data_IF_316134234096
#
_entry.id   IF_316134234096
#
_cell.length_a   1.000
_cell.length_b   1.000
_cell.length_c   1.000
_cell.angle_alpha   90.00
_cell.angle_beta   90.00
_cell.angle_gamma   90.00
#
_symmetry.space_group_name_H-M   'P 1'
#
loop_
_entity.id
_entity.type
_entity.pdbx_description
1 polymer ?
#
# COMPACT_ATOMS: atom_id res chain seq x y z
N UNK A 1 14.91 11.95 10.53
CA UNK A 1 14.10 10.87 11.61
C UNK A 1 14.86 10.92 12.58
N UNK A 2 14.72 11.08 13.34
CA UNK A 2 15.07 10.47 14.87
C UNK A 2 14.80 9.59 16.03
N UNK A 3 15.12 8.80 16.80
CA UNK A 3 14.91 7.60 17.33
C UNK A 3 15.50 7.83 18.73
N UNK A 4 14.89 8.81 19.97
CA UNK A 4 15.06 8.33 21.55
C UNK A 4 14.67 7.16 21.64
N UNK A 5 16.00 6.27 22.37
CA UNK A 5 15.62 4.96 22.90
C UNK A 5 15.71 5.26 24.53
N UNK A 6 16.66 6.08 24.80
CA UNK A 6 16.62 6.67 26.47
C UNK A 6 15.79 7.44 26.91
N UNK A 7 15.22 6.65 28.26
CA UNK A 7 14.47 7.40 29.28
C UNK A 7 14.34 8.59 29.33
N UNK A 8 15.83 9.33 29.24
CA UNK A 8 16.03 10.59 29.78
C UNK A 8 15.33 11.14 28.55
N UNK A 9 15.79 11.64 27.04
CA UNK A 9 15.41 11.96 26.08
C UNK A 9 14.22 11.65 25.54
N UNK A 10 12.95 10.16 25.77
CA UNK A 10 12.27 9.96 26.08
C UNK A 10 10.92 10.52 26.84
N UNK A 11 11.44 11.22 27.89
CA UNK A 11 10.48 11.60 29.28
C UNK A 11 9.51 12.67 28.95
N UNK A 12 10.37 13.62 27.99
CA UNK A 12 9.53 15.09 27.63
C UNK A 12 8.11 14.76 26.72
N UNK A 13 8.10 13.28 26.49
CA UNK A 13 7.22 13.02 25.40
C UNK A 13 5.81 12.30 26.40
N UNK A 14 6.06 12.24 27.83
CA UNK A 14 5.16 10.97 28.66
C UNK A 14 5.09 10.15 29.02
N UNK A 15 4.21 9.65 29.31
CA UNK A 15 4.36 8.03 29.71
C UNK A 15 4.00 6.68 28.71
N UNK A 16 3.59 7.55 27.13
CA UNK A 16 3.82 6.88 26.24
C UNK A 16 5.25 6.62 25.51
N UNK A 17 5.85 7.27 26.05
CA UNK A 17 7.50 7.26 25.69
C UNK A 17 8.00 6.15 25.89
N UNK A 18 7.41 5.24 26.98
CA UNK A 18 8.55 4.13 27.57
C UNK A 18 9.00 2.94 26.78
N UNK A 19 8.39 3.41 25.42
CA UNK A 19 9.17 1.84 24.86
C UNK A 19 9.61 2.80 23.13
N UNK A 20 10.11 4.31 23.93
CA UNK A 20 10.65 4.86 22.92
C UNK A 20 9.97 5.83 22.04
N UNK A 21 10.46 6.94 21.42
CA UNK A 21 9.82 7.62 20.47
C UNK A 21 10.92 7.70 19.08
N UNK A 22 9.68 8.06 18.31
CA UNK A 22 9.99 8.02 16.61
C UNK A 22 9.93 9.87 16.70
N UNK A 23 10.66 10.69 16.65
CA UNK A 23 10.69 11.90 16.12
C UNK A 23 10.60 12.39 14.56
N UNK A 24 9.50 12.42 13.61
CA UNK A 24 9.60 12.73 12.27
C UNK A 24 9.62 14.44 11.74
N UNK A 25 11.00 14.77 11.82
CA UNK A 25 11.12 16.49 11.70
C UNK A 25 10.58 16.31 9.79
N UNK A 26 9.60 17.13 9.00
CA UNK A 26 9.23 17.12 8.09
C UNK A 26 10.21 18.29 7.63
N UNK A 27 10.57 18.43 6.36
CA UNK A 27 11.95 19.13 5.25
C UNK A 27 10.81 20.04 5.19
N UNK A 28 11.36 21.89 5.62
CA UNK A 28 11.25 22.95 5.44
C UNK A 28 12.00 23.65 4.36
N UNK A 29 11.37 24.52 3.77
CA UNK A 29 12.46 25.65 2.65
C UNK A 29 13.23 26.47 3.85
N UNK A 30 14.24 26.15 3.07
CA UNK A 30 15.52 27.26 3.81
C UNK A 30 15.79 28.79 3.18
N UNK A 31 16.34 29.72 3.94
CA UNK A 31 16.18 30.93 4.19
C UNK A 31 17.06 30.97 2.88
N UNK A 32 16.99 32.05 2.15
CA UNK A 32 17.65 32.62 1.12
C UNK A 32 18.21 31.64 0.04
N UNK A 33 17.23 30.91 -0.37
CA UNK A 33 17.35 29.71 -1.13
C UNK A 33 16.64 30.12 -2.42
N UNK A 34 16.73 29.96 -3.89
CA UNK A 34 15.95 29.92 -4.56
C UNK A 34 14.77 29.04 -4.83
N UNK A 35 13.76 28.85 -5.66
CA UNK A 35 12.58 28.14 -5.62
C UNK A 35 13.03 26.82 -6.14
N UNK A 36 12.80 25.90 -5.78
CA UNK A 36 12.80 24.33 -6.16
C UNK A 36 12.07 23.48 -5.87
N UNK A 37 12.10 23.22 -7.32
CA UNK A 37 10.78 22.17 -7.66
C UNK A 37 10.82 20.28 -8.10
N UNK A 38 10.57 19.93 -7.28
CA UNK A 38 11.20 18.53 -7.60
C UNK A 38 9.27 17.93 -8.03
N UNK A 39 9.71 16.59 -8.85
CA UNK A 39 8.93 16.08 -9.27
C UNK A 39 9.31 14.74 -9.20
N UNK A 40 8.51 13.56 -8.41
CA UNK A 40 8.86 11.94 -8.98
C UNK A 40 7.27 11.66 -9.18
N UNK A 41 7.85 10.74 -10.38
CA UNK A 41 6.40 10.10 -11.03
C UNK A 41 7.39 8.65 -10.49
N UNK A 42 5.96 7.72 -10.31
CA UNK A 42 6.28 6.11 -10.52
C UNK A 42 5.27 5.62 -10.80
N UNK A 43 5.44 4.51 -12.27
CA UNK A 43 4.43 3.78 -12.37
C UNK A 43 4.64 2.18 -12.24
N UNK A 44 4.07 1.41 -11.84
CA UNK A 44 4.62 -0.24 -11.85
C UNK A 44 3.10 -1.05 -12.21
N UNK A 45 3.67 -1.91 -12.30
CA UNK A 45 2.85 -2.97 -12.38
C UNK A 45 2.36 -4.27 -11.73
N UNK A 46 1.73 -4.62 -10.58
CA UNK A 46 1.95 -5.92 -9.66
C UNK A 46 1.09 -7.09 -10.60
N UNK A 47 1.98 -8.06 -9.89
CA UNK A 47 2.05 -9.24 -10.93
C UNK A 47 2.13 -10.26 -9.63
N UNK A 48 0.45 -10.96 -9.58
CA UNK A 48 0.29 -11.59 -8.64
C UNK A 48 0.86 -13.11 -8.64
N UNK A 49 1.80 -13.80 -8.05
CA UNK A 49 2.33 -14.96 -8.29
C UNK A 49 1.82 -15.58 -7.15
N UNK A 50 0.98 -16.95 -7.96
CA UNK A 50 0.57 -17.71 -6.98
C UNK A 50 1.73 -19.14 -6.52
N UNK A 51 1.70 -18.91 -5.47
CA UNK A 51 2.33 -20.11 -4.93
C UNK A 51 2.24 -21.74 -4.83
N UNK A 52 1.09 -21.61 -5.44
CA UNK A 52 0.47 -22.99 -5.30
C UNK A 52 -0.21 -23.76 -6.58
N UNK A 53 -0.67 -24.93 -7.38
CA UNK A 53 -0.91 -25.01 -8.31
C UNK A 53 -2.20 -25.83 -7.79
N UNK A 54 -3.68 -25.24 -7.95
CA UNK A 54 -4.55 -25.99 -7.48
C UNK A 54 -4.82 -27.34 -8.09
N UNK A 55 -5.62 -28.40 -7.79
CA UNK A 55 -5.48 -30.00 -8.37
C UNK A 55 -6.96 -29.38 -9.31
N UNK A 56 -7.04 -30.14 -10.82
CA UNK A 56 -7.88 -30.11 -11.20
C UNK A 56 -9.35 -31.12 -11.18
N UNK A 57 -9.98 -30.60 -11.56
CA UNK A 57 -11.66 -30.81 -10.83
C UNK A 57 -11.84 -32.58 -11.08
N UNK A 58 -11.54 -33.67 -11.44
CA UNK A 58 -11.23 -34.85 -11.47
C UNK A 58 -10.38 -35.18 -10.47
N UNK A 59 -9.68 -34.57 -10.09
CA UNK A 59 -8.16 -35.14 -8.94
C UNK A 59 -9.25 -34.43 -7.72
N UNK A 60 -9.60 -33.18 -7.68
CA UNK A 60 -10.47 -32.91 -6.77
C UNK A 60 -11.64 -33.98 -6.15
N UNK A 61 -12.45 -34.85 -7.15
CA UNK A 61 -13.17 -36.03 -6.78
C UNK A 61 -12.76 -37.00 -6.50
N UNK A 62 -11.46 -37.22 -7.16
CA UNK A 62 -10.81 -38.54 -6.80
C UNK A 62 -10.44 -38.54 -4.97
N UNK A 63 -9.86 -37.41 -4.56
CA UNK A 63 -9.34 -37.04 -3.66
C UNK A 63 -10.14 -37.31 -2.56
N UNK A 64 -11.57 -36.51 -2.75
CA UNK A 64 -13.14 -36.03 -1.53
C UNK A 64 -13.47 -37.63 -1.70
N UNK A 65 -13.43 -38.58 -2.88
CA UNK A 65 -14.19 -40.03 -2.83
C UNK A 65 -13.08 -41.05 -1.64
N UNK A 66 -11.80 -41.08 -1.84
CA UNK A 66 -10.98 -41.79 -0.96
C UNK A 66 -10.82 -40.65 0.40
N UNK A 67 -11.20 -39.42 0.92
CA UNK A 67 -11.48 -38.86 1.73
C UNK A 67 -12.34 -39.66 2.59
N UNK A 68 -13.80 -39.67 2.07
CA UNK A 68 -15.13 -40.32 2.14
C UNK A 68 -14.79 -41.78 2.81
N UNK A 69 -14.11 -42.50 1.99
CA UNK A 69 -13.78 -44.15 2.39
C UNK A 69 -13.20 -44.41 3.49
N UNK A 70 -11.64 -43.25 4.00
CA UNK A 70 -11.33 -43.13 4.64
C UNK A 70 -12.03 -43.03 5.98
N UNK A 71 -13.34 -42.58 5.92
CA UNK A 71 -14.30 -42.13 7.23
C UNK A 71 -14.68 -43.07 7.15
N UNK A 72 -15.27 -43.86 6.34
CA UNK A 72 -16.04 -45.52 6.23
C UNK A 72 -17.61 -44.71 5.93
N UNK A 73 -17.49 -43.52 4.56
CA UNK A 73 -18.19 -42.59 4.36
C UNK A 73 -18.76 -43.18 3.02
N UNK A 74 -19.68 -42.95 2.09
CA UNK A 74 -19.83 -43.58 0.76
C UNK A 74 -19.30 -42.33 -0.11
N UNK A 75 -18.96 -43.08 -1.21
CA UNK A 75 -18.22 -41.84 -2.12
C UNK A 75 -18.81 -40.95 -2.65
N UNK A 76 -18.74 -39.52 -2.67
CA UNK A 76 -19.60 -38.49 -3.37
C UNK A 76 -19.72 -38.60 -5.23
N UNK A 77 -18.69 -39.14 -5.97
CA UNK A 77 -18.28 -38.87 -7.09
C UNK A 77 -18.82 -40.26 -7.75
N UNK A 78 -19.14 -40.77 -8.71
CA UNK A 78 -19.42 -41.53 -9.61
C UNK A 78 -18.04 -41.77 -10.58
N UNK A 79 -18.17 -43.28 -10.57
CA UNK A 79 -16.94 -43.32 -11.88
C UNK A 79 -17.36 -42.36 -13.46
N UNK A 80 -18.39 -42.21 -13.18
CA UNK A 80 -18.90 -41.76 -14.68
C UNK A 80 -18.64 -39.97 -14.30
N UNK A 81 -19.04 -39.26 -13.14
CA UNK A 81 -18.82 -38.46 -12.54
C UNK A 81 -17.30 -37.78 -12.90
N UNK A 82 -16.67 -38.87 -12.45
CA UNK A 82 -14.59 -38.41 -12.43
C UNK A 82 -14.15 -38.19 -13.96
N UNK A 83 -14.65 -39.08 -14.64
CA UNK A 83 -15.07 -39.47 -16.18
C UNK A 83 -15.02 -38.68 -16.82
N UNK A 84 -16.46 -37.88 -16.81
CA UNK A 84 -16.41 -36.46 -17.31
C UNK A 84 -16.04 -35.19 -17.25
N UNK A 85 -15.17 -35.26 -15.55
CA UNK A 85 -14.57 -34.02 -15.14
C UNK A 85 -13.07 -33.82 -16.29
N UNK A 86 -12.75 -35.23 -16.35
CA UNK A 86 -11.51 -35.83 -16.85
C UNK A 86 -11.41 -35.43 -18.00
N UNK A 87 -12.76 -35.89 -18.83
CA UNK A 87 -12.81 -35.80 -20.50
C UNK A 87 -12.88 -33.97 -20.74
N UNK A 88 -13.44 -33.40 -20.08
CA UNK A 88 -13.47 -31.53 -20.08
C UNK A 88 -11.91 -30.93 -19.52
N UNK A 89 -11.24 -31.31 -18.90
CA UNK A 89 -10.13 -30.86 -18.46
C UNK A 89 -9.72 -30.17 -19.44
N UNK A 90 -9.12 -28.86 -18.78
CA UNK A 90 -9.06 -27.50 -19.47
C UNK A 90 -9.80 -26.69 -20.23
N UNK A 91 -11.49 -27.28 -19.96
CA UNK A 91 -12.45 -26.27 -20.52
C UNK A 91 -12.62 -25.44 -19.28
N UNK A 92 -12.19 -25.87 -18.34
CA UNK A 92 -12.56 -25.28 -16.67
C UNK A 92 -11.80 -23.74 -16.62
N UNK A 93 -12.07 -22.60 -16.71
CA UNK A 93 -11.75 -21.69 -16.51
C UNK A 93 -11.30 -21.80 -14.89
N UNK A 94 -9.70 -21.06 -14.54
CA UNK A 94 -9.90 -21.67 -13.35
C UNK A 94 -10.76 -19.89 -12.12
N UNK A 95 -10.78 -20.50 -11.44
CA UNK A 95 -11.45 -19.60 -10.76
C UNK A 95 -10.29 -18.22 -10.17
N UNK A 96 -9.10 -18.74 -10.34
CA UNK A 96 -8.28 -17.61 -10.38
C UNK A 96 -8.51 -16.91 -11.61
N UNK A 97 -7.85 -17.32 -12.80
CA UNK A 97 -7.52 -16.90 -14.05
C UNK A 97 -9.03 -15.81 -14.02
N UNK A 98 -10.20 -16.08 -13.46
CA UNK A 98 -11.38 -15.25 -13.16
C UNK A 98 -11.50 -13.78 -12.29
N UNK A 99 -11.11 -14.15 -11.00
CA UNK A 99 -10.94 -13.79 -10.05
C UNK A 99 -9.22 -12.27 -10.04
N UNK A 100 -7.95 -13.13 -10.60
CA UNK A 100 -6.71 -12.41 -10.24
C UNK A 100 -6.59 -11.43 -11.51
N UNK A 101 -6.11 -10.68 -11.61
CA UNK A 101 -5.95 -9.29 -12.53
C UNK A 101 -4.28 -9.00 -11.84
N UNK A 102 -3.79 -8.25 -13.16
CA UNK A 102 -2.89 -7.39 -12.90
C UNK A 102 -3.06 -6.40 -12.26
N UNK A 103 -2.53 -5.74 -11.18
CA UNK A 103 -2.71 -4.32 -10.56
C UNK A 103 -1.60 -3.14 -11.21
N UNK A 104 -2.27 -1.82 -11.48
CA UNK A 104 -1.69 -0.67 -12.00
C UNK A 104 -1.16 0.00 -10.42
N UNK A 105 -0.15 0.46 -9.97
CA UNK A 105 -0.01 1.42 -9.06
C UNK A 105 0.88 2.34 -9.74
N UNK A 106 0.48 3.88 -9.21
CA UNK A 106 0.80 4.95 -9.66
C UNK A 106 1.20 5.44 -8.25
N UNK A 107 2.47 6.38 -8.59
CA UNK A 107 2.40 6.95 -7.28
C UNK A 107 3.02 8.59 -8.11
N UNK A 108 2.69 9.58 -7.70
CA UNK A 108 2.81 10.66 -8.15
C UNK A 108 3.05 12.18 -6.66
N UNK A 109 4.61 12.81 -7.16
CA UNK A 109 5.24 13.39 -6.04
C UNK A 109 5.64 15.01 -6.64
N UNK A 110 4.76 16.05 -6.43
CA UNK A 110 5.48 17.76 -6.52
C UNK A 110 5.90 18.19 -5.05
N UNK A 111 6.85 18.80 -5.37
CA UNK A 111 7.20 19.61 -4.43
C UNK A 111 8.20 21.06 -4.87
N UNK A 112 7.54 21.59 -3.90
CA UNK A 112 8.09 23.15 -4.07
C UNK A 112 8.74 23.64 -2.92
N UNK A 113 9.73 23.86 -2.69
CA UNK A 113 10.24 24.48 -1.58
C UNK A 113 11.77 25.87 -2.10
N UNK A 114 11.42 26.78 -1.26
CA UNK A 114 12.25 27.85 -1.38
C UNK A 114 12.27 28.88 -0.26
N UNK A 115 12.90 30.01 -0.04
CA UNK A 115 12.95 30.77 0.96
C UNK A 115 13.75 32.43 0.42
N UNK A 116 13.25 33.20 1.30
CA UNK A 116 13.61 34.58 1.33
C UNK A 116 14.38 34.79 2.59
N UNK A 117 15.40 35.81 2.88
CA UNK A 117 15.91 36.14 3.90
C UNK A 117 14.45 36.28 5.48
N UNK A 118 13.76 36.95 5.19
CA UNK A 118 12.60 36.50 6.13
C UNK A 118 11.46 35.25 6.18
N UNK A 119 11.18 34.72 4.89
CA UNK A 119 9.96 33.65 4.61
C UNK A 119 10.64 32.82 4.09
N UNK A 120 10.15 31.48 4.89
CA UNK A 120 10.66 30.21 4.37
C UNK A 120 8.92 29.02 3.81
N UNK A 121 9.17 28.32 2.38
CA UNK A 121 7.86 27.75 2.23
C UNK A 121 8.47 26.44 1.84
N UNK A 122 7.38 25.56 1.70
CA UNK A 122 7.38 24.03 1.52
C UNK A 122 6.19 23.81 0.99
N UNK A 123 5.60 23.15 -0.10
CA UNK A 123 4.71 22.94 -0.63
C UNK A 123 4.85 21.85 -1.21
N UNK A 124 4.05 21.01 -1.13
CA UNK A 124 3.58 19.15 -1.62
C UNK A 124 2.72 19.01 -1.66
N UNK A 125 2.47 18.20 -3.15
CA UNK A 125 1.67 17.80 -3.45
C UNK A 125 1.95 15.68 -3.65
N UNK A 126 1.01 15.03 -3.20
CA UNK A 126 1.08 13.49 -3.48
C UNK A 126 -0.23 13.16 -3.99
N UNK A 127 -0.06 12.05 -5.27
CA UNK A 127 -1.16 11.25 -5.96
C UNK A 127 -1.03 9.95 -5.77
N UNK A 128 -1.02 9.42 -5.51
CA UNK A 128 -1.39 7.71 -5.19
C UNK A 128 -2.22 6.62 -5.55
N UNK A 129 -2.12 6.05 -6.50
CA UNK A 129 -3.33 5.04 -6.95
C UNK A 129 -2.88 3.46 -7.23
N UNK A 130 -3.60 2.75 -6.37
CA UNK A 130 -3.22 1.24 -6.60
C UNK A 130 -4.08 0.32 -6.80
N UNK A 131 -4.24 -0.44 -8.00
CA UNK A 131 -5.34 -1.01 -8.32
C UNK A 131 -5.38 -2.31 -7.75
N UNK A 132 -6.46 -2.97 -7.22
CA UNK A 132 -6.24 -4.30 -6.52
C UNK A 132 -5.86 -5.38 -7.61
N UNK A 133 -5.18 -6.21 -7.23
CA UNK A 133 -5.13 -7.80 -7.96
C UNK A 133 -6.24 -8.90 -8.32
N UNK A 134 -7.14 -7.99 -7.64
CA UNK A 134 -8.66 -8.88 -8.02
C UNK A 134 -9.56 -8.10 -8.99
N UNK A 135 -10.28 -8.67 -10.01
CA UNK A 135 -11.51 -8.13 -10.60
C UNK A 135 -11.98 -7.56 -9.74
N UNK A 136 -12.66 -6.47 -9.77
CA UNK A 136 -13.38 -5.75 -9.35
C UNK A 136 -13.34 -4.22 -9.54
N UNK A 137 -13.98 -3.44 -8.38
CA UNK A 137 -14.02 -1.91 -8.43
C UNK A 137 -12.99 -1.54 -7.20
N UNK A 138 -11.94 -2.73 -7.08
CA UNK A 138 -11.86 -2.27 -5.57
C UNK A 138 -10.06 -1.81 -5.84
N UNK A 139 -9.79 -0.95 -5.08
CA UNK A 139 -8.34 -0.38 -5.40
C UNK A 139 -7.82 0.91 -4.29
N UNK A 140 -6.83 1.36 -4.16
CA UNK A 140 -6.30 2.58 -2.77
C UNK A 140 -6.00 4.08 -3.92
N UNK A 141 -7.11 4.76 -3.40
CA UNK A 141 -6.96 5.97 -3.72
C UNK A 141 -6.26 7.02 -2.92
N UNK A 142 -4.91 7.67 -2.85
CA UNK A 142 -4.83 8.74 -2.32
C UNK A 142 -4.24 9.78 -2.62
N UNK A 143 -4.96 10.93 -1.84
CA UNK A 143 -4.42 12.70 -1.75
C UNK A 143 -3.60 13.23 -0.61
N UNK A 144 -2.76 13.89 -0.79
CA UNK A 144 -1.87 14.27 -0.05
C UNK A 144 -1.57 15.67 -0.22
N UNK A 145 -2.09 16.77 0.67
CA UNK A 145 -1.39 18.51 0.38
C UNK A 145 -0.73 18.89 1.88
N UNK A 146 0.39 19.32 1.75
CA UNK A 146 1.33 19.62 2.88
C UNK A 146 1.63 21.14 2.19
N UNK A 147 1.47 22.11 3.13
CA UNK A 147 2.30 23.61 3.36
C UNK A 147 2.73 24.17 4.59
N UNK A 148 3.89 24.36 4.07
CA UNK A 148 4.62 24.58 5.47
C UNK A 148 5.04 25.91 5.09
N UNK A 149 4.53 26.98 5.77
CA UNK A 149 5.07 28.18 5.56
C UNK A 149 5.61 29.42 6.95
N UNK A 150 7.06 29.56 7.01
CA UNK A 150 7.34 30.39 8.16
C UNK A 150 8.11 31.63 7.74
N UNK A 151 7.33 32.81 8.18
CA UNK A 151 7.70 33.99 7.87
C UNK A 151 8.26 34.23 9.42
N UNK A 152 8.66 35.58 9.55
CA UNK A 152 9.93 36.32 10.25
C UNK A 152 9.98 37.93 9.86
N UNK A 153 9.29 38.25 10.96
CA UNK A 153 9.39 39.74 10.70
C UNK A 153 10.03 40.23 11.93
N UNK A 154 11.14 41.46 12.24
CA UNK A 154 11.43 42.07 13.84
C UNK A 154 11.32 40.78 14.57
N UNK A 155 10.40 41.04 15.89
CA UNK A 155 10.42 40.02 16.80
C UNK A 155 9.16 39.30 16.42
N UNK A 156 8.29 38.98 15.62
CA UNK A 156 7.17 38.00 14.99
C UNK A 156 7.39 37.19 14.50
N UNK A 157 7.43 36.02 14.79
CA UNK A 157 7.30 35.05 14.06
C UNK A 157 6.30 33.92 13.27
N UNK A 158 5.63 34.15 12.60
CA UNK A 158 4.58 33.85 12.17
C UNK A 158 4.73 32.09 11.35
N UNK A 159 4.03 31.00 11.77
CA UNK A 159 4.10 29.89 11.26
C UNK A 159 3.05 29.11 10.90
N UNK A 160 2.81 28.85 9.77
CA UNK A 160 1.48 28.15 8.83
C UNK A 160 2.18 26.68 8.47
N UNK A 161 0.83 25.69 9.23
CA UNK A 161 1.23 24.03 9.02
C UNK A 161 0.04 24.05 8.50
N UNK A 162 0.09 23.32 6.74
CA UNK A 162 -1.48 22.78 6.53
C UNK A 162 -1.48 21.57 5.95
N UNK A 163 -2.16 20.25 6.10
CA UNK A 163 -1.78 19.16 5.72
C UNK A 163 -3.71 18.63 5.43
N UNK A 164 -3.79 18.26 4.22
CA UNK A 164 -4.62 17.88 3.96
C UNK A 164 -4.56 15.91 3.61
N UNK A 165 -5.12 15.04 3.83
CA UNK A 165 -5.57 13.86 3.21
C UNK A 165 -6.36 13.26 3.15
N UNK A 166 -6.87 12.73 1.61
CA UNK A 166 -8.08 11.81 1.52
C UNK A 166 -7.69 10.73 0.99
#
# INVERSE_FOLDING_TARGET
>A
ISVLKDAGSAAIYGSRSANGVILITTKKGAKGSKPKVTFNGQVGVEDPHILFSPVEGWQNAMYRNQANVNVGSTPQFTPADIRDLYDHRGEEEWLYDQIIQNGLQQNYNLNVSGGSEHTTYMVSASYFNQESNFVGNFGLERYNFRSNLSTEYGRFKLTSLMAYNR
#
